data_IF_069597890963
#
_entry.id   IF_069597890963
#
_cell.length_a   1.000
_cell.length_b   1.000
_cell.length_c   1.000
_cell.angle_alpha   90.00
_cell.angle_beta   90.00
_cell.angle_gamma   90.00
#
_symmetry.space_group_name_H-M   'P 1'
#
loop_
_entity.id
_entity.type
_entity.pdbx_description
1 polymer ?
#
# COMPACT_ATOMS: atom_id res chain seq x y z
N UNK A 1 -26.26 12.41 28.16
CA UNK A 1 -25.17 12.87 28.82
C UNK A 1 -24.71 11.68 29.22
N UNK A 2 -23.91 10.42 28.60
CA UNK A 2 -23.52 10.66 27.05
C UNK A 2 -23.89 9.28 26.23
N UNK A 3 -24.81 9.47 25.56
CA UNK A 3 -24.20 8.54 24.13
C UNK A 3 -22.79 9.15 23.59
N UNK A 4 -22.23 7.93 24.00
CA UNK A 4 -20.96 8.02 23.08
C UNK A 4 -21.21 7.36 21.77
N UNK A 5 -21.15 8.28 20.41
CA UNK A 5 -20.73 7.63 19.24
C UNK A 5 -20.52 6.24 19.25
N UNK A 6 -20.83 5.19 19.01
CA UNK A 6 -20.41 3.84 19.04
C UNK A 6 -19.50 3.72 17.24
N UNK A 7 -19.83 4.39 16.60
CA UNK A 7 -19.27 4.51 15.37
C UNK A 7 -17.38 4.89 15.42
N UNK A 8 -17.37 5.17 16.19
CA UNK A 8 -15.22 5.76 16.49
C UNK A 8 -14.69 3.98 16.06
N UNK A 9 -13.69 3.61 14.86
CA UNK A 9 -13.06 2.63 14.83
C UNK A 9 -11.86 3.37 16.07
N UNK A 10 -11.32 2.06 17.22
CA UNK A 10 -10.25 2.42 17.75
C UNK A 10 -8.93 1.88 17.41
N UNK A 11 -8.46 2.96 17.18
CA UNK A 11 -6.86 2.91 16.27
C UNK A 11 -5.80 2.62 16.85
N UNK A 12 -5.25 1.82 17.13
CA UNK A 12 -4.11 1.46 17.67
C UNK A 12 -2.92 0.90 16.93
N UNK A 13 -1.85 1.84 16.53
CA UNK A 13 -1.19 1.84 15.74
C UNK A 13 0.13 0.47 15.77
N UNK A 14 0.45 -0.28 15.05
CA UNK A 14 1.79 -0.86 15.50
C UNK A 14 2.61 -0.53 16.04
N UNK A 15 3.56 -0.67 17.14
CA UNK A 15 4.79 -0.46 17.34
C UNK A 15 5.93 -0.07 16.01
N UNK A 16 6.17 1.31 16.33
CA UNK A 16 7.33 2.24 15.22
C UNK A 16 8.08 0.61 14.64
N UNK A 17 8.92 0.00 15.65
CA UNK A 17 9.81 -0.62 14.81
C UNK A 17 9.52 -2.36 13.94
N UNK A 18 7.64 -2.53 14.36
CA UNK A 18 7.39 -3.28 13.70
C UNK A 18 6.70 -2.80 12.21
N UNK A 19 6.15 -1.69 12.39
CA UNK A 19 6.04 -0.41 10.94
C UNK A 19 7.65 -0.38 10.07
N UNK A 20 8.47 -0.28 10.75
CA UNK A 20 10.03 0.02 10.09
C UNK A 20 10.42 -1.44 9.45
N UNK A 21 10.40 -2.67 10.36
CA UNK A 21 10.57 -3.71 10.16
C UNK A 21 9.68 -4.17 8.43
N UNK A 22 8.36 -4.29 8.75
CA UNK A 22 7.49 -4.63 7.59
C UNK A 22 7.77 -4.09 6.37
N UNK A 23 8.19 -2.51 6.35
CA UNK A 23 8.40 -1.58 5.49
C UNK A 23 9.79 -1.91 4.63
N UNK A 24 10.75 -2.58 5.30
CA UNK A 24 11.96 -2.85 4.85
C UNK A 24 12.07 -4.20 4.41
N UNK A 25 11.14 -4.94 4.71
CA UNK A 25 11.06 -6.04 4.42
C UNK A 25 10.41 -6.29 2.68
N UNK A 26 9.26 -5.38 2.60
CA UNK A 26 8.28 -5.18 1.50
C UNK A 26 9.52 -4.32 0.39
N UNK A 27 9.89 -3.18 0.93
CA UNK A 27 11.58 -2.80 0.08
C UNK A 27 12.06 -3.27 -0.84
N UNK A 28 12.26 -4.68 0.18
CA UNK A 28 13.16 -5.44 -0.08
C UNK A 28 12.71 -6.60 -1.12
N UNK A 29 11.74 -6.72 -1.17
CA UNK A 29 10.71 -7.80 -1.94
C UNK A 29 11.23 -6.95 -3.35
N UNK A 30 10.63 -5.70 -3.40
CA UNK A 30 10.17 -4.58 -4.80
C UNK A 30 11.43 -4.52 -5.33
N UNK A 31 13.00 -4.23 -4.50
CA UNK A 31 13.91 -3.98 -5.22
C UNK A 31 14.37 -5.62 -5.72
N UNK A 32 14.04 -6.53 -5.14
CA UNK A 32 14.14 -8.26 -5.54
C UNK A 32 13.73 -7.86 -7.37
N UNK A 33 12.40 -7.43 -7.16
CA UNK A 33 11.28 -7.28 -8.51
C UNK A 33 12.55 -6.38 -9.62
N UNK A 34 13.29 -4.96 -8.86
CA UNK A 34 13.76 -4.16 -9.40
C UNK A 34 14.84 -4.83 -10.30
N UNK A 35 15.62 -5.94 -9.39
CA UNK A 35 17.19 -6.40 -10.03
C UNK A 35 16.61 -7.72 -11.20
N UNK A 36 15.29 -7.97 -11.07
CA UNK A 36 15.27 -9.07 -12.04
C UNK A 36 14.61 -8.22 -13.48
N UNK A 37 14.23 -6.92 -13.59
CA UNK A 37 13.69 -6.14 -14.68
C UNK A 37 14.76 -5.39 -15.30
N UNK A 38 16.07 -4.90 -14.44
CA UNK A 38 16.60 -4.46 -14.78
C UNK A 38 17.43 -5.05 -16.38
N UNK A 39 17.24 -4.33 -17.68
CA UNK A 39 18.08 -5.01 -18.93
C UNK A 39 19.11 -4.00 -18.89
N UNK A 40 19.88 -3.18 -18.04
CA UNK A 40 21.30 -2.30 -18.37
C UNK A 40 22.11 -3.03 -17.59
N UNK A 41 22.25 -3.87 -16.92
CA UNK A 41 23.21 -4.58 -16.30
C UNK A 41 23.55 -5.85 -16.27
N UNK A 42 24.97 -6.36 -16.21
CA UNK A 42 25.23 -7.44 -16.99
C UNK A 42 24.57 -8.79 -15.91
N UNK A 43 24.32 -9.93 -16.04
CA UNK A 43 23.53 -11.05 -15.82
C UNK A 43 24.85 -11.63 -14.08
N UNK A 44 25.89 -11.32 -14.15
CA UNK A 44 26.54 -11.86 -13.15
C UNK A 44 26.39 -10.37 -11.93
N UNK A 45 26.19 -9.27 -12.40
CA UNK A 45 26.07 -8.57 -11.20
C UNK A 45 24.72 -8.29 -10.57
N UNK A 46 23.66 -8.71 -11.49
CA UNK A 46 22.08 -9.07 -10.65
C UNK A 46 22.36 -9.91 -10.34
N UNK A 47 23.08 -11.46 -10.50
CA UNK A 47 22.93 -12.25 -9.60
C UNK A 47 24.00 -12.13 -8.25
N UNK A 48 25.00 -11.15 -8.08
CA UNK A 48 25.67 -10.75 -7.20
C UNK A 48 24.71 -9.85 -6.32
N UNK A 49 23.90 -9.17 -6.39
CA UNK A 49 23.13 -7.96 -6.23
C UNK A 49 21.85 -8.79 -5.46
N UNK A 50 21.46 -9.69 -6.08
CA UNK A 50 20.28 -10.86 -5.48
C UNK A 50 20.80 -11.82 -4.08
N UNK A 51 22.09 -11.97 -4.75
CA UNK A 51 22.72 -12.75 -3.63
C UNK A 51 22.76 -12.28 -2.13
N UNK A 52 23.18 -10.83 -2.25
CA UNK A 52 23.87 -9.68 -1.03
C UNK A 52 22.53 -9.31 -0.70
N UNK A 53 21.07 -9.40 -1.44
CA UNK A 53 19.93 -8.66 -0.91
C UNK A 53 19.21 -10.08 -0.08
N UNK A 54 19.54 -11.56 -0.24
CA UNK A 54 18.80 -12.59 0.35
C UNK A 54 19.67 -12.91 1.21
N UNK A 55 20.95 -13.03 0.87
CA UNK A 55 22.00 -13.00 2.41
C UNK A 55 21.52 -12.17 3.94
N UNK A 56 20.96 -11.01 3.12
CA UNK A 56 20.93 -9.84 4.16
C UNK A 56 19.93 -9.80 4.69
N UNK A 57 19.02 -10.11 4.05
CA UNK A 57 17.36 -10.22 3.95
C UNK A 57 16.72 -11.29 5.44
N UNK A 58 17.78 -12.69 5.19
CA UNK A 58 18.20 -13.93 6.16
C UNK A 58 18.67 -13.53 7.30
N UNK A 59 19.51 -12.56 7.23
CA UNK A 59 19.95 -11.86 8.39
C UNK A 59 19.46 -10.98 9.00
N UNK A 60 18.89 -9.95 8.85
CA UNK A 60 18.06 -8.53 9.22
C UNK A 60 16.61 -9.45 9.17
N UNK A 61 16.17 -9.64 8.39
CA UNK A 61 14.24 -9.16 8.36
C UNK A 61 13.85 -10.73 8.57
N UNK A 62 14.21 -11.80 9.34
CA UNK A 62 13.69 -12.76 9.13
C UNK A 62 12.37 -12.78 10.15
N UNK A 63 12.27 -11.69 10.72
CA UNK A 63 11.23 -11.50 11.93
C UNK A 63 9.95 -10.94 11.39
N UNK A 64 10.26 -10.35 9.88
CA UNK A 64 8.97 -9.61 9.53
C UNK A 64 8.58 -9.82 8.15
N UNK A 65 9.64 -11.29 7.16
CA UNK A 65 9.06 -11.96 6.21
C UNK A 65 8.44 -13.25 6.44
N UNK A 66 7.32 -12.94 5.51
CA UNK A 66 6.61 -14.04 5.99
C UNK A 66 6.92 -15.40 5.07
N UNK A 67 6.52 -16.32 5.00
CA UNK A 67 7.07 -17.80 4.28
C UNK A 67 7.47 -17.75 3.36
N UNK A 68 6.49 -16.81 2.32
CA UNK A 68 6.18 -16.91 0.66
C UNK A 68 7.43 -15.99 0.07
N UNK A 69 8.08 -14.92 1.14
CA UNK A 69 8.98 -14.26 0.65
C UNK A 69 10.48 -14.28 0.31
N UNK A 70 10.56 -15.90 1.16
CA UNK A 70 11.64 -16.14 1.20
C UNK A 70 12.20 -16.80 -0.26
N UNK A 71 11.16 -17.62 -0.83
CA UNK A 71 11.33 -18.52 -2.15
C UNK A 71 11.88 -17.26 -3.21
N UNK A 72 11.03 -16.11 -2.80
CA UNK A 72 11.39 -14.56 -4.00
C UNK A 72 12.74 -14.31 -3.86
N UNK A 73 13.05 -14.26 -2.82
CA UNK A 73 14.35 -13.13 -2.31
C UNK A 73 15.97 -14.46 -3.17
N UNK A 74 15.20 -16.09 -2.63
CA UNK A 74 16.62 -16.90 -2.93
C UNK A 74 16.31 -17.35 -4.70
N UNK A 75 15.19 -17.15 -5.20
CA UNK A 75 15.25 -17.58 -6.49
C UNK A 75 16.26 -16.81 -7.58
N UNK A 76 16.62 -17.62 -8.33
CA UNK A 76 17.93 -16.94 -9.26
C UNK A 76 17.29 -15.94 -10.32
N UNK A 77 18.01 -15.27 -10.31
CA UNK A 77 17.99 -14.57 -11.93
C UNK A 77 16.93 -15.41 -13.29
N UNK A 78 15.99 -14.30 -13.34
CA UNK A 78 15.13 -15.01 -14.83
C UNK A 78 14.32 -15.84 -13.80
N UNK A 79 14.41 -16.55 -12.88
CA UNK A 79 13.23 -17.49 -12.39
C UNK A 79 12.14 -16.92 -11.29
N UNK A 80 11.90 -15.93 -11.60
CA UNK A 80 10.75 -15.84 -10.75
C UNK A 80 9.44 -16.17 -11.06
N UNK A 81 8.64 -16.36 -11.16
CA UNK A 81 7.29 -16.67 -11.61
C UNK A 81 6.77 -15.75 -12.17
N UNK A 82 5.59 -15.33 -12.84
CA UNK A 82 4.50 -14.29 -13.24
C UNK A 82 4.16 -13.61 -11.21
N UNK A 83 3.14 -14.81 -10.76
CA UNK A 83 2.56 -14.61 -9.95
C UNK A 83 3.58 -13.41 -8.52
N UNK A 84 5.19 -14.10 -8.66
CA UNK A 84 6.20 -13.71 -7.94
C UNK A 84 7.04 -12.16 -8.03
N UNK A 85 7.02 -12.04 -9.74
CA UNK A 85 7.00 -10.26 -10.12
C UNK A 85 6.32 -9.79 -9.65
N UNK A 86 4.72 -10.01 -9.90
CA UNK A 86 3.53 -9.23 -8.88
C UNK A 86 3.69 -9.24 -7.94
N UNK A 87 3.98 -9.77 -6.99
CA UNK A 87 4.12 -10.25 -5.61
C UNK A 87 5.63 -8.87 -4.95
N UNK A 88 6.24 -8.80 -6.20
CA UNK A 88 7.31 -7.70 -6.23
C UNK A 88 6.71 -6.32 -6.06
N UNK A 89 5.81 -6.11 -7.11
CA UNK A 89 5.16 -4.99 -7.46
C UNK A 89 4.54 -4.67 -5.99
N UNK A 90 3.11 -5.51 -5.51
CA UNK A 90 2.32 -5.02 -4.86
C UNK A 90 3.24 -4.90 -3.75
N UNK A 91 4.03 -5.55 -3.32
CA UNK A 91 5.05 -4.92 -1.98
C UNK A 91 5.53 -3.82 -2.07
N UNK A 92 6.06 -3.14 -3.21
CA UNK A 92 6.22 -1.68 -3.33
C UNK A 92 5.08 -0.72 -2.87
N UNK A 93 3.91 -1.12 -3.08
CA UNK A 93 2.46 -0.41 -2.77
C UNK A 93 2.40 -0.75 -1.33
N UNK A 94 2.17 -1.72 -0.75
CA UNK A 94 2.52 -2.05 0.75
C UNK A 94 3.61 -0.80 1.69
N UNK A 95 4.60 -1.00 1.16
CA UNK A 95 5.49 -0.23 1.18
C UNK A 95 5.99 0.72 1.45
N UNK A 96 5.03 1.41 0.25
CA UNK A 96 4.96 2.88 -0.30
C UNK A 96 3.57 3.30 1.30
N UNK A 97 2.80 2.60 1.42
CA UNK A 97 2.13 2.66 1.91
C UNK A 97 2.04 3.08 3.54
N UNK A 98 3.00 1.62 4.33
CA UNK A 98 3.34 1.79 5.36
C UNK A 98 4.19 3.16 5.69
N UNK A 99 5.23 3.71 4.69
CA UNK A 99 6.34 4.81 4.47
C UNK A 99 5.01 6.05 4.58
N UNK A 100 4.30 6.30 3.78
CA UNK A 100 3.23 7.51 4.47
C UNK A 100 3.15 7.40 5.47
N UNK A 101 2.51 6.02 6.15
CA UNK A 101 2.36 6.42 7.85
C UNK A 101 2.97 6.74 8.69
N UNK A 102 3.94 6.77 8.45
CA UNK A 102 5.29 6.91 9.31
C UNK A 102 6.61 7.38 8.87
N UNK A 103 5.68 8.72 8.11
CA UNK A 103 6.57 9.94 7.26
C UNK A 103 7.84 9.50 6.42
N UNK A 104 7.95 8.55 5.75
CA UNK A 104 8.83 8.48 4.87
C UNK A 104 8.35 8.66 3.14
N UNK A 105 7.00 8.46 2.91
CA UNK A 105 6.32 9.33 1.93
C UNK A 105 5.80 10.74 2.30
N UNK A 106 6.19 11.54 2.25
CA UNK A 106 6.01 12.77 2.76
C UNK A 106 4.90 13.91 1.92
N UNK A 107 4.12 12.89 1.28
CA UNK A 107 2.81 13.40 -0.08
C UNK A 107 1.79 13.79 1.41
N UNK A 108 0.66 14.82 1.54
CA UNK A 108 -0.10 14.96 2.42
C UNK A 108 -1.25 13.66 2.25
N UNK A 109 -1.54 13.10 1.30
CA UNK A 109 -2.40 11.96 1.53
C UNK A 109 -1.25 11.25 0.24
N UNK A 110 -2.01 9.85 0.01
CA UNK A 110 -1.68 8.80 -1.04
C UNK A 110 -1.85 8.80 -2.18
N UNK A 111 -1.28 8.75 -3.55
CA UNK A 111 -1.72 9.09 -4.47
C UNK A 111 -3.30 8.09 -4.91
N UNK A 112 -4.15 8.67 -5.79
CA UNK A 112 -4.92 7.51 -5.88
C UNK A 112 -4.29 6.51 -7.28
N UNK A 113 -3.56 6.59 -7.89
CA UNK A 113 -3.11 6.36 -9.35
C UNK A 113 -1.44 6.62 -9.00
N UNK A 114 -0.77 5.29 -9.17
CA UNK A 114 0.56 5.13 -8.98
C UNK A 114 1.22 5.64 -10.14
N UNK A 115 2.17 6.90 -9.87
CA UNK A 115 3.29 7.37 -10.49
C UNK A 115 4.61 7.02 -10.48
N UNK A 116 5.01 6.16 -8.74
CA UNK A 116 5.72 5.27 -8.71
C UNK A 116 6.59 6.28 -7.62
N UNK A 117 6.31 7.54 -7.72
CA UNK A 117 6.96 8.46 -7.06
C UNK A 117 7.00 8.62 -5.49
N UNK A 118 5.64 7.94 -4.69
CA UNK A 118 5.77 7.33 -3.40
C UNK A 118 7.00 5.94 -3.12
N UNK A 119 6.64 5.62 -4.20
CA UNK A 119 7.30 4.05 -4.42
C UNK A 119 8.98 4.37 -4.48
N UNK A 120 9.19 4.96 -4.85
CA UNK A 120 10.90 5.71 -4.91
C UNK A 120 11.74 6.43 -3.69
N UNK A 121 10.31 6.64 -3.18
CA UNK A 121 10.90 7.54 -1.67
C UNK A 121 11.07 6.45 -0.52
N UNK A 122 10.80 5.17 -0.39
CA UNK A 122 10.92 4.59 0.06
C UNK A 122 12.12 3.55 0.04
N UNK A 123 12.68 3.35 -1.75
CA UNK A 123 13.45 3.21 -1.73
C UNK A 123 14.60 3.24 -1.71
N UNK A 124 14.41 4.65 -1.82
CA UNK A 124 15.52 5.76 -1.44
C UNK A 124 15.96 5.57 0.38
N UNK A 125 14.81 5.23 1.11
CA UNK A 125 15.13 5.49 2.04
C UNK A 125 15.36 4.36 2.79
N UNK A 126 15.08 3.46 2.63
CA UNK A 126 15.01 2.06 3.36
C UNK A 126 16.76 1.46 3.27
N UNK A 127 17.45 0.59 4.57
CA UNK A 127 18.44 0.27 4.41
C UNK A 127 18.64 -1.00 3.10
N UNK A 128 19.53 -0.67 2.88
CA UNK A 128 20.13 -1.46 1.69
C UNK A 128 21.26 -2.75 2.31
N UNK A 129 21.68 -3.62 1.78
CA UNK A 129 22.33 -4.63 1.94
C UNK A 129 23.45 -4.38 3.15
N UNK A 130 23.95 -5.21 4.16
CA UNK A 130 24.98 -4.54 5.05
C UNK A 130 24.69 -3.48 6.36
N UNK A 131 23.52 -3.05 5.92
CA UNK A 131 23.06 -1.87 6.58
C UNK A 131 22.05 -2.51 7.70
N UNK A 132 22.33 -2.27 9.04
CA UNK A 132 21.55 -2.40 10.41
C UNK A 132 19.75 -1.77 10.15
N UNK A 133 18.70 -2.62 10.20
CA UNK A 133 17.62 -1.99 10.22
C UNK A 133 17.43 -1.18 11.35
N UNK A 134 17.95 -1.37 12.34
CA UNK A 134 17.22 -0.77 13.39
C UNK A 134 18.34 0.56 13.51
N UNK A 135 18.85 1.16 12.59
CA UNK A 135 19.46 2.22 12.14
C UNK A 135 18.27 3.23 12.19
N UNK A 136 17.60 2.56 10.75
CA UNK A 136 16.61 3.30 10.28
C UNK A 136 15.22 4.06 11.43
N UNK A 137 15.13 3.00 12.48
CA UNK A 137 13.83 2.73 13.60
C UNK A 137 13.90 3.91 14.69
N UNK A 138 14.79 4.60 14.57
CA UNK A 138 15.47 5.71 15.85
C UNK A 138 14.35 6.76 15.43
N UNK A 139 14.33 7.10 13.89
CA UNK A 139 14.11 8.68 13.49
C UNK A 139 12.61 8.31 13.01
N UNK A 140 11.67 7.64 12.94
CA UNK A 140 10.14 6.86 12.71
C UNK A 140 9.29 7.98 13.71
N UNK A 141 8.39 8.23 13.08
CA UNK A 141 7.07 8.84 13.92
C UNK A 141 6.31 8.09 13.05
N UNK A 142 4.94 8.00 13.55
CA UNK A 142 3.65 7.05 12.91
C UNK A 142 2.95 8.46 12.88
N UNK A 143 2.14 8.49 12.07
CA UNK A 143 0.76 9.69 11.82
C UNK A 143 0.06 9.65 12.78
N UNK A 144 -0.81 10.92 13.08
CA UNK A 144 -1.64 11.25 13.90
C UNK A 144 -3.02 10.13 13.55
N UNK A 145 -3.33 9.68 14.71
CA UNK A 145 -5.08 8.58 14.61
C UNK A 145 -5.74 9.20 13.51
N UNK A 146 -5.90 10.67 13.97
CA UNK A 146 -6.86 11.30 12.72
C UNK A 146 -6.33 11.47 11.21
N UNK A 147 -4.91 11.43 11.21
CA UNK A 147 -4.29 11.60 9.72
C UNK A 147 -4.58 9.67 9.04
N UNK A 148 -4.43 8.68 9.98
CA UNK A 148 -4.58 7.42 9.89
C UNK A 148 -6.38 7.48 9.26
N UNK A 149 -7.08 7.75 10.21
CA UNK A 149 -8.44 7.56 10.14
C UNK A 149 -8.73 8.07 8.80
N UNK A 150 -8.70 9.36 8.36
CA UNK A 150 -9.01 9.82 6.90
C UNK A 150 -8.25 9.50 6.08
N UNK A 151 -7.21 8.98 5.74
CA UNK A 151 -6.70 8.23 4.96
C UNK A 151 -7.06 6.88 4.78
N UNK A 152 -7.76 6.23 5.89
CA UNK A 152 -8.13 4.51 5.61
C UNK A 152 -9.61 5.19 5.37
N UNK A 153 -10.54 6.15 6.01
CA UNK A 153 -11.87 6.41 5.30
C UNK A 153 -11.56 6.55 3.65
N UNK A 154 -10.79 7.66 2.98
CA UNK A 154 -10.49 8.17 1.57
C UNK A 154 -9.97 6.61 0.63
N UNK A 155 -9.43 5.89 1.20
CA UNK A 155 -9.57 4.49 0.48
C UNK A 155 -10.51 3.72 1.04
N UNK A 156 -11.13 3.79 1.70
CA UNK A 156 -11.83 2.76 2.10
C UNK A 156 -13.41 3.24 0.48
N UNK A 157 -13.69 4.55 0.67
CA UNK A 157 -14.36 5.30 -0.44
C UNK A 157 -13.99 4.57 -2.06
N UNK A 158 -12.31 4.62 -1.99
CA UNK A 158 -12.31 4.09 -3.43
C UNK A 158 -12.25 2.30 -3.48
N UNK A 159 -11.98 1.61 -2.69
CA UNK A 159 -12.68 0.30 -2.72
C UNK A 159 -13.99 -0.13 -3.08
N UNK A 160 -14.91 0.80 -2.18
CA UNK A 160 -16.26 1.20 -2.34
C UNK A 160 -16.64 1.18 -3.63
N UNK A 161 -16.13 1.89 -4.49
CA UNK A 161 -16.39 2.18 -6.12
C UNK A 161 -15.79 1.71 -6.95
N UNK A 162 -14.76 1.12 -6.75
CA UNK A 162 -14.28 -0.11 -7.71
C UNK A 162 -15.33 -1.67 -7.47
N UNK A 163 -15.53 -1.72 -6.16
CA UNK A 163 -16.85 -2.90 -5.83
C UNK A 163 -18.00 -2.78 -6.62
N UNK A 164 -18.38 -1.45 -6.41
CA UNK A 164 -19.75 -0.90 -7.54
C UNK A 164 -20.11 -0.91 -8.76
N UNK A 165 -18.60 -0.99 -9.21
CA UNK A 165 -18.48 -0.83 -11.17
C UNK A 165 -18.30 -2.21 -11.41
N UNK A 166 -17.56 -3.33 -10.44
CA UNK A 166 -17.47 -4.70 -11.05
C UNK A 166 -18.60 -5.41 -11.17
N UNK A 167 -19.47 -4.93 -9.89
CA UNK A 167 -20.53 -5.93 -9.40
C UNK A 167 -22.20 -5.86 -10.38
N UNK A 168 -22.39 -6.74 -11.25
CA UNK A 168 -23.35 -6.65 -12.31
C UNK A 168 -24.42 -6.37 -11.37
N UNK A 169 -24.58 -6.86 -10.28
CA UNK A 169 -26.07 -6.67 -9.24
C UNK A 169 -25.92 -5.05 -8.64
N UNK A 170 -25.20 -4.47 -8.63
CA UNK A 170 -25.25 -3.13 -8.58
C UNK A 170 -26.52 -2.25 -8.68
N UNK A 171 -27.55 -2.32 -7.89
CA UNK A 171 -28.53 -1.75 -7.89
C UNK A 171 -28.62 -0.30 -7.92
N UNK A 172 -29.92 0.17 -8.04
CA UNK A 172 -29.61 1.43 -8.18
C UNK A 172 -29.80 2.53 -6.79
N UNK A 173 -30.03 1.83 -5.81
CA UNK A 173 -30.16 2.08 -4.79
C UNK A 173 -28.78 2.33 -4.25
N UNK A 174 -27.88 1.30 -4.44
CA UNK A 174 -26.42 1.39 -4.43
C UNK A 174 -25.36 2.91 -5.45
N UNK A 175 -25.87 3.03 -6.02
CA UNK A 175 -25.82 3.94 -6.93
C UNK A 175 -25.82 5.27 -6.62
N UNK A 176 -27.18 5.20 -5.97
CA UNK A 176 -27.95 6.29 -5.29
C UNK A 176 -26.86 7.16 -4.36
N UNK A 177 -27.15 5.96 -3.42
CA UNK A 177 -25.80 5.85 -2.28
C UNK A 177 -24.62 6.64 -2.45
N UNK A 178 -23.90 5.78 -3.11
CA UNK A 178 -23.01 6.30 -3.77
C UNK A 178 -22.86 7.76 -4.05
N UNK A 179 -23.64 8.28 -4.77
CA UNK A 179 -24.32 9.49 -5.17
C UNK A 179 -23.96 10.48 -4.49
N UNK A 180 -24.72 10.10 -3.58
CA UNK A 180 -25.14 10.98 -1.77
C UNK A 180 -23.94 11.00 -1.20
N UNK A 181 -22.86 9.85 -0.86
CA UNK A 181 -21.66 10.00 -0.50
C UNK A 181 -20.91 11.32 -1.30
N UNK A 182 -20.72 10.86 -2.45
CA UNK A 182 -19.81 11.58 -3.77
C UNK A 182 -19.86 13.33 -3.55
N UNK A 183 -21.62 13.18 -3.04
CA UNK A 183 -21.59 14.79 -2.94
C UNK A 183 -21.49 15.52 -1.73
N UNK A 184 -21.21 14.82 -0.60
CA UNK A 184 -20.92 15.33 0.61
C UNK A 184 -19.14 15.09 0.51
N UNK A 185 -18.40 14.15 -0.12
CA UNK A 185 -16.91 14.44 -0.04
C UNK A 185 -16.14 15.76 0.06
N UNK A 186 -16.84 17.11 -1.31
CA UNK A 186 -15.90 18.19 -1.13
C UNK A 186 -15.74 18.84 -0.21
N UNK A 187 -16.68 18.60 0.67
CA UNK A 187 -16.92 19.30 1.96
C UNK A 187 -15.70 18.97 3.19
N UNK A 188 -15.61 17.52 2.74
CA UNK A 188 -14.92 16.52 3.68
C UNK A 188 -13.10 16.88 3.53
N UNK A 189 -12.92 17.48 2.30
CA UNK A 189 -11.82 17.10 1.48
C UNK A 189 -11.21 15.49 1.25
N UNK A 190 -11.84 14.56 1.50
CA UNK A 190 -11.12 13.26 1.37
C UNK A 190 -10.88 13.06 -0.17
N UNK A 191 -11.75 13.51 -0.72
CA UNK A 191 -11.40 13.26 -2.21
C UNK A 191 -11.90 14.33 -3.27
N UNK A 192 -11.10 14.58 -4.24
CA UNK A 192 -11.69 15.49 -5.07
C UNK A 192 -12.65 15.22 -6.27
N UNK A 193 -13.52 15.39 -6.29
CA UNK A 193 -14.75 15.63 -7.00
C UNK A 193 -15.17 16.34 -8.47
N UNK A 194 -15.42 15.90 -9.41
CA UNK A 194 -16.05 16.68 -10.46
C UNK A 194 -17.29 16.24 -11.38
N UNK A 195 -18.01 16.46 -11.61
CA UNK A 195 -19.29 16.44 -12.28
C UNK A 195 -19.97 15.21 -11.44
N UNK A 196 -19.90 14.71 -9.97
CA UNK A 196 -20.19 14.03 -9.48
C UNK A 196 -19.60 12.89 -9.69
N UNK A 197 -18.79 12.49 -9.94
CA UNK A 197 -17.94 11.34 -9.91
C UNK A 197 -16.15 11.75 -9.29
N UNK A 198 -15.37 11.13 -8.60
CA UNK A 198 -13.89 10.70 -8.29
C UNK A 198 -13.15 11.33 -9.65
N UNK A 199 -12.30 12.78 -8.92
CA UNK A 199 -10.92 12.88 -9.83
C UNK A 199 -10.24 12.08 -9.14
N UNK A 200 -9.45 10.92 -10.36
CA UNK A 200 -7.79 10.50 -10.15
C UNK A 200 -6.92 11.43 -10.36
N UNK A 201 -5.75 11.29 -9.97
CA UNK A 201 -4.62 11.78 -10.54
C UNK A 201 -4.54 12.51 -12.02
N UNK A 202 -4.00 13.51 -12.21
CA UNK A 202 -4.49 14.23 -13.49
C UNK A 202 -5.57 14.83 -13.83
N UNK A 203 -5.89 14.78 -13.18
CA UNK A 203 -7.84 15.30 -13.56
C UNK A 203 -9.07 14.31 -14.08
N UNK A 204 -8.15 12.88 -14.28
CA UNK A 204 -9.50 11.78 -15.44
C UNK A 204 -9.97 11.81 -14.08
N UNK A 205 -11.58 12.34 -14.17
CA UNK A 205 -12.88 11.54 -13.67
C UNK A 205 -12.77 9.73 -13.70
N UNK A 206 -12.87 8.87 -12.59
CA UNK A 206 -13.18 7.93 -12.71
C UNK A 206 -13.76 6.59 -13.60
N UNK A 207 -15.00 7.57 -13.71
CA UNK A 207 -15.81 6.91 -15.08
C UNK A 207 -15.92 6.80 -16.75
N UNK A 208 -14.43 7.50 -16.36
CA UNK A 208 -12.99 7.66 -17.91
C UNK A 208 -12.31 7.01 -17.72
N UNK A 209 -11.54 6.08 -17.07
CA UNK A 209 -10.84 5.02 -16.98
C UNK A 209 -10.96 4.26 -17.38
N UNK A 210 -9.57 3.26 -17.94
CA UNK A 210 -10.35 1.85 -19.02
C UNK A 210 -10.40 0.53 -17.88
N UNK A 211 -10.96 0.02 -18.79
CA UNK A 211 -10.70 -1.56 -18.29
C UNK A 211 -10.02 -1.90 -16.89
N UNK A 212 -8.86 -1.85 -17.67
CA UNK A 212 -7.58 -2.70 -17.10
C UNK A 212 -6.82 -1.39 -15.76
N UNK A 213 -7.26 -0.02 -16.29
CA UNK A 213 -6.74 1.01 -15.40
C UNK A 213 -7.50 1.06 -14.30
N UNK A 214 -8.91 0.34 -13.99
CA UNK A 214 -9.77 0.47 -13.03
C UNK A 214 -9.30 -1.10 -12.83
N UNK A 215 -9.53 -1.88 -12.86
CA UNK A 215 -9.11 -3.31 -12.18
C UNK A 215 -7.45 -3.09 -11.30
N UNK A 216 -6.57 -2.69 -12.33
CA UNK A 216 -5.13 -1.91 -11.44
C UNK A 216 -5.87 -0.92 -10.46
N UNK A 217 -6.37 0.09 -10.10
CA UNK A 217 -6.72 1.04 -9.48
C UNK A 217 -7.89 0.25 -8.07
N UNK A 218 -8.44 -0.52 -8.39
CA UNK A 218 -9.41 -1.59 -7.76
C UNK A 218 -8.36 -2.35 -6.53
N UNK A 219 -7.00 -3.11 -7.11
CA UNK A 219 -6.27 -4.23 -6.50
C UNK A 219 -5.69 -2.79 -5.76
N UNK A 220 -4.21 -2.42 -6.24
CA UNK A 220 -3.63 -1.15 -5.54
C UNK A 220 -4.84 -0.49 -4.14
N UNK A 221 -6.09 -0.21 -4.43
CA UNK A 221 -7.12 0.12 -3.44
C UNK A 221 -7.30 -0.54 -2.70
N UNK A 222 -7.31 -2.04 -2.82
CA UNK A 222 -7.41 -2.86 -1.90
C UNK A 222 -6.39 -3.19 -1.01
N UNK A 223 -4.81 -3.29 -1.78
CA UNK A 223 -3.99 -3.27 -1.04
C UNK A 223 -3.80 -2.38 -0.05
N UNK A 224 -3.61 -0.75 -0.19
CA UNK A 224 -3.32 0.36 0.82
C UNK A 224 -4.97 -0.10 1.26
N UNK A 225 -5.70 -0.22 1.01
CA UNK A 225 -6.74 -0.42 2.60
C UNK A 225 -6.27 -0.85 3.77
N UNK A 226 -6.11 -2.30 2.90
CA UNK A 226 -5.28 -3.68 4.04
C UNK A 226 -4.20 -3.15 4.72
N UNK A 227 -3.53 -2.66 3.98
CA UNK A 227 -2.18 -2.12 4.95
C UNK A 227 -2.07 -0.93 5.62
N UNK A 228 -3.23 0.30 5.26
CA UNK A 228 -3.58 1.37 6.52
C UNK A 228 -4.82 0.67 6.92
N UNK A 229 -5.65 -0.67 7.03
CA UNK A 229 -6.29 -1.32 8.11
C UNK A 229 -5.02 -1.90 9.38
N UNK A 230 -3.72 -2.68 8.82
CA UNK A 230 -3.18 -3.01 9.58
C UNK A 230 -1.92 -2.17 10.13
N UNK A 231 -1.85 -0.98 9.91
CA UNK A 231 -1.13 0.29 10.38
C UNK A 231 -2.17 0.42 11.38
N UNK A 232 -3.13 0.44 11.19
CA UNK A 232 -3.98 1.00 12.74
C UNK A 232 -4.41 -0.12 13.95
N UNK A 233 -3.90 -1.47 13.50
CA UNK A 233 -3.50 -2.72 14.50
C UNK A 233 -4.72 -3.55 14.20
N UNK A 234 -5.12 -3.26 12.78
CA UNK A 234 -6.53 -4.52 12.17
C UNK A 234 -5.32 -5.71 11.69
N UNK A 235 -5.96 -7.35 12.32
CA UNK A 235 -5.20 -8.19 11.69
C UNK A 235 -3.37 -8.26 12.12
N UNK A 236 -2.65 -9.66 11.75
CA UNK A 236 -1.31 -9.67 11.95
C UNK A 236 -0.11 -9.43 11.54
N UNK A 237 -1.09 -9.30 9.71
CA UNK A 237 -0.33 -8.77 8.97
C UNK A 237 -0.91 -8.09 7.86
N UNK A 238 0.00 -6.97 6.85
CA UNK A 238 -0.89 -6.01 5.98
C UNK A 238 -1.81 -7.09 5.17
N UNK A 239 -1.38 -7.97 4.65
CA UNK A 239 -2.11 -9.09 3.61
C UNK A 239 -3.68 -9.79 4.36
N UNK A 240 -3.61 -10.03 5.88
CA UNK A 240 -4.47 -10.27 6.14
C UNK A 240 -5.56 -9.73 6.98
N UNK A 241 -5.30 -7.85 6.74
CA UNK A 241 -6.04 -7.15 7.73
C UNK A 241 -7.20 -7.28 6.72
N UNK A 242 -8.80 -7.07 7.94
CA UNK A 242 -9.42 -7.19 7.09
C UNK A 242 -10.14 -5.82 6.77
N UNK A 243 -10.85 -5.98 5.23
CA UNK A 243 -12.02 -5.10 4.90
C UNK A 243 -13.24 -4.77 5.38
N UNK A 244 -12.93 -3.56 6.70
CA UNK A 244 -14.00 -3.24 6.99
C UNK A 244 -14.76 -2.42 5.99
N UNK A 245 -15.80 -2.71 4.82
CA UNK A 245 -16.76 -2.22 4.11
C UNK A 245 -17.61 -2.34 5.01
N UNK A 246 -17.87 -0.97 5.40
CA UNK A 246 -19.53 -1.04 6.43
C UNK A 246 -20.81 -1.66 5.38
N UNK A 247 -21.23 -2.33 6.35
CA UNK A 247 -22.67 -3.24 5.53
C UNK A 247 -23.92 -2.37 5.74
#
# INVERSE_FOLDING_TARGET
MNDRDDDYIDIRPWPPIELAGQLVAHVTLGRRGLIENDEEAHVFEHETDRFELDAWAKLELTAWLAADDTPILAAPIGNLTDSQAEHCDDALIVASTIGWAIHVVTFPSLPLATDGGAEQLVLDWAPGPWTPVRNVVKAIRVRTDEALATERERWELVVWRCTLFEDEETTEVDREALRETIAELPDQGLITTDGGDFIIEDGTPFGELSADELDQLAHEAELRLKTLNWVCGFGDAPQSAPLFLDD
#
